data_IF_612190095196
#
_entry.id   IF_612190095196
#
_cell.length_a   1.000
_cell.length_b   1.000
_cell.length_c   1.000
_cell.angle_alpha   90.00
_cell.angle_beta   90.00
_cell.angle_gamma   90.00
#
_symmetry.space_group_name_H-M   'P 1'
#
loop_
_entity.id
_entity.type
_entity.pdbx_description
1 polymer ?
#
# COMPACT_ATOMS: atom_id res chain seq x y z
N UNK A 1 7.26 32.51 50.05
CA UNK A 1 6.79 31.94 48.55
C UNK A 1 6.95 32.38 47.33
N UNK A 2 7.54 31.71 46.15
CA UNK A 2 7.66 32.38 44.88
C UNK A 2 6.57 31.89 44.43
N UNK A 3 5.48 32.64 44.03
CA UNK A 3 4.48 31.94 42.95
C UNK A 3 4.69 31.81 41.43
N UNK A 4 4.46 30.37 41.45
CA UNK A 4 5.21 29.67 40.33
C UNK A 4 4.32 30.30 39.40
N UNK A 5 4.63 30.99 38.24
CA UNK A 5 4.29 31.53 37.22
C UNK A 5 4.48 30.48 36.20
N UNK A 6 2.97 29.61 36.30
CA UNK A 6 2.83 28.44 34.83
C UNK A 6 2.67 29.61 33.55
N UNK A 7 2.88 28.96 32.73
CA UNK A 7 2.89 29.36 31.47
C UNK A 7 1.99 28.32 30.88
N UNK A 8 1.47 29.11 29.71
CA UNK A 8 0.14 29.02 28.80
C UNK A 8 0.78 28.62 27.61
N UNK A 9 0.18 27.09 26.96
CA UNK A 9 0.37 26.92 25.75
C UNK A 9 -1.13 27.45 25.31
N UNK A 10 -1.44 28.07 23.67
CA UNK A 10 -2.52 28.75 23.44
C UNK A 10 -2.42 28.59 22.03
N UNK A 11 -3.91 28.22 21.60
CA UNK A 11 -4.06 27.78 19.91
C UNK A 11 -3.53 28.92 19.44
N UNK A 12 -2.73 28.84 18.29
CA UNK A 12 -2.24 29.58 17.16
C UNK A 12 -3.59 30.01 16.33
N UNK A 13 -3.33 31.20 15.72
CA UNK A 13 -4.27 31.75 14.75
C UNK A 13 -4.46 30.73 13.77
N UNK A 14 -5.88 30.38 13.60
CA UNK A 14 -6.21 29.47 12.83
C UNK A 14 -6.66 29.92 11.08
N UNK A 15 -6.41 30.70 11.21
CA UNK A 15 -7.23 31.94 10.13
C UNK A 15 -8.86 31.47 9.97
N UNK A 16 -9.05 31.52 8.69
CA UNK A 16 -10.53 31.59 8.74
C UNK A 16 -11.78 30.83 9.33
N UNK A 17 -11.13 29.90 10.08
CA UNK A 17 -12.19 28.74 10.84
C UNK A 17 -12.38 29.33 12.23
N UNK A 18 -13.74 29.60 12.49
CA UNK A 18 -14.04 29.82 14.14
C UNK A 18 -14.09 29.35 15.16
N UNK A 19 -13.98 27.95 14.92
CA UNK A 19 -13.23 27.02 15.49
C UNK A 19 -12.81 25.99 14.75
N UNK A 20 -12.03 24.71 15.61
CA UNK A 20 -11.09 23.88 15.42
C UNK A 20 -11.60 22.21 16.43
N UNK A 21 -11.04 21.52 15.89
CA UNK A 21 -11.86 20.21 16.86
C UNK A 21 -10.25 19.43 17.42
N UNK A 22 -10.29 19.16 18.55
CA UNK A 22 -9.35 18.58 18.93
C UNK A 22 -9.15 17.08 18.77
N UNK A 23 -8.38 16.56 17.66
CA UNK A 23 -8.05 15.07 17.01
C UNK A 23 -7.37 14.59 18.35
N UNK A 24 -6.39 14.45 18.71
CA UNK A 24 -5.41 13.73 19.59
C UNK A 24 -4.79 14.84 20.69
N UNK A 25 -4.71 14.22 21.82
CA UNK A 25 -3.42 14.63 22.66
C UNK A 25 -1.87 13.83 22.54
N UNK A 26 -1.15 14.72 22.32
CA UNK A 26 0.21 14.03 22.09
C UNK A 26 1.38 14.11 23.44
N UNK A 27 0.93 15.04 24.15
CA UNK A 27 1.21 14.99 25.37
C UNK A 27 0.54 14.67 26.98
N UNK A 28 1.04 14.36 27.70
CA UNK A 28 0.49 13.67 29.45
C UNK A 28 0.73 14.46 30.30
N UNK A 29 -0.35 14.96 31.47
CA UNK A 29 0.31 15.99 32.60
C UNK A 29 1.27 14.80 32.95
N UNK A 30 2.61 15.45 33.37
CA UNK A 30 4.11 15.37 34.10
C UNK A 30 4.79 15.14 33.01
N UNK A 31 4.21 14.98 31.85
CA UNK A 31 5.59 15.04 30.50
C UNK A 31 7.10 16.00 30.20
N UNK A 32 7.88 15.95 29.96
CA UNK A 32 9.16 16.95 30.11
C UNK A 32 8.89 17.13 28.93
N UNK A 33 8.41 18.49 28.37
CA UNK A 33 8.61 18.89 26.95
C UNK A 33 9.60 19.98 26.40
N UNK A 34 10.24 19.37 25.50
CA UNK A 34 11.29 20.46 24.56
C UNK A 34 10.50 21.81 23.70
N UNK A 35 10.98 22.79 23.50
CA UNK A 35 10.47 24.08 22.54
C UNK A 35 9.93 23.36 21.67
N UNK A 36 8.86 23.61 21.07
CA UNK A 36 8.28 23.17 19.81
C UNK A 36 7.47 21.80 19.64
N UNK A 37 8.10 20.71 20.96
CA UNK A 37 7.48 19.92 21.03
C UNK A 37 5.69 19.93 20.62
N UNK A 38 5.38 18.91 20.16
CA UNK A 38 3.59 19.09 19.94
C UNK A 38 3.14 18.60 21.04
N UNK A 39 2.30 19.59 21.34
CA UNK A 39 1.02 19.10 22.67
C UNK A 39 -0.26 18.37 22.46
N UNK A 40 -0.61 19.09 21.67
CA UNK A 40 -1.90 18.69 21.06
C UNK A 40 -1.94 18.74 19.14
N UNK A 41 -2.74 17.91 18.44
CA UNK A 41 -3.23 17.98 16.86
C UNK A 41 -4.92 18.65 16.85
N UNK A 42 -4.54 19.76 16.00
CA UNK A 42 -6.22 20.18 15.84
C UNK A 42 -6.43 20.00 14.60
N UNK A 43 -7.54 19.51 14.24
CA UNK A 43 -8.48 19.85 12.44
C UNK A 43 -9.04 21.06 12.12
N UNK A 44 -8.25 21.53 10.84
CA UNK A 44 -9.28 22.59 10.43
C UNK A 44 -10.14 21.82 9.09
N UNK A 45 -10.99 22.64 8.39
CA UNK A 45 -11.81 22.70 7.25
C UNK A 45 -10.85 21.95 6.36
N UNK A 46 -9.28 22.63 6.17
CA UNK A 46 -8.33 22.58 5.16
C UNK A 46 -6.97 21.51 5.60
N UNK A 47 -7.21 21.56 6.47
CA UNK A 47 -5.67 21.01 7.51
C UNK A 47 -5.04 20.50 8.63
N UNK A 48 -4.59 19.48 8.89
CA UNK A 48 -4.40 19.48 10.40
C UNK A 48 -3.55 20.16 11.06
N UNK A 49 -3.18 20.69 11.92
CA UNK A 49 -2.10 21.84 12.67
C UNK A 49 -1.72 21.30 13.89
N UNK A 50 -0.40 21.20 13.78
CA UNK A 50 0.33 20.57 15.21
C UNK A 50 0.65 22.13 16.25
N UNK A 51 -0.04 22.02 17.48
CA UNK A 51 0.14 22.99 18.59
C UNK A 51 1.40 22.18 19.20
N UNK A 52 2.27 23.29 19.28
CA UNK A 52 3.80 22.55 20.09
C UNK A 52 3.94 23.40 21.35
N UNK A 53 4.40 23.29 22.18
CA UNK A 53 4.86 24.13 23.33
C UNK A 53 5.86 25.36 23.10
N UNK A 54 5.57 26.52 23.51
CA UNK A 54 6.47 27.87 23.08
C UNK A 54 7.70 27.64 23.99
N UNK A 55 7.79 26.80 25.08
CA UNK A 55 9.52 26.81 25.65
C UNK A 55 9.39 25.06 26.51
N UNK A 56 10.80 24.81 26.57
CA UNK A 56 11.09 23.57 27.60
C UNK A 56 10.25 23.87 29.34
N UNK A 57 9.70 22.79 29.47
CA UNK A 57 8.64 22.79 30.60
C UNK A 57 8.65 21.60 30.99
N UNK A 58 7.63 20.91 32.07
CA UNK A 58 7.09 20.10 32.42
C UNK A 58 5.30 20.41 32.26
N UNK A 59 4.33 19.60 31.60
CA UNK A 59 3.08 19.62 31.02
C UNK A 59 2.65 19.85 32.99
N UNK A 60 1.72 20.83 32.87
CA UNK A 60 0.88 20.35 34.21
C UNK A 60 0.03 20.35 34.21
N UNK A 61 -1.00 20.78 33.33
CA UNK A 61 -2.62 20.32 33.55
C UNK A 61 -3.42 20.94 31.99
N UNK A 62 -3.77 19.56 31.11
CA UNK A 62 -4.32 20.10 30.10
C UNK A 62 -5.96 20.29 30.03
N UNK A 63 -6.24 21.40 29.61
CA UNK A 63 -7.48 21.98 29.81
C UNK A 63 -8.63 21.34 28.78
N UNK A 64 -8.30 21.04 27.79
CA UNK A 64 -9.38 20.31 26.40
C UNK A 64 -9.20 18.99 26.66
N UNK A 65 -9.72 18.47 25.92
CA UNK A 65 -10.03 16.53 25.45
C UNK A 65 -10.23 16.40 24.50
N UNK A 66 -9.87 15.24 23.79
CA UNK A 66 -10.15 14.66 22.26
C UNK A 66 -11.51 14.74 22.34
N UNK A 67 -12.24 15.52 20.42
CA UNK A 67 -13.43 16.01 20.45
C UNK A 67 -13.71 17.06 20.92
N UNK A 68 -13.08 17.87 21.68
CA UNK A 68 -13.67 19.21 22.33
C UNK A 68 -13.66 20.80 20.99
N UNK A 69 -14.18 21.28 20.71
CA UNK A 69 -13.58 22.65 19.91
C UNK A 69 -13.23 23.76 20.33
N UNK A 70 -12.33 23.66 19.93
CA UNK A 70 -11.40 25.24 20.13
C UNK A 70 -10.86 26.20 19.39
N UNK A 71 -11.31 27.56 19.99
CA UNK A 71 -11.16 28.81 19.15
C UNK A 71 -9.53 29.00 19.45
N UNK A 72 -8.95 30.17 18.35
CA UNK A 72 -7.94 30.66 18.19
C UNK A 72 -7.89 31.44 19.92
N UNK A 73 -6.34 31.66 19.98
CA UNK A 73 -6.36 32.15 20.89
C UNK A 73 -6.31 31.45 22.71
N UNK A 74 -7.40 30.36 22.47
CA UNK A 74 -7.99 29.84 23.57
C UNK A 74 -6.23 28.87 24.39
N UNK A 75 -6.28 29.12 26.12
CA UNK A 75 -5.40 28.10 26.58
C UNK A 75 -6.31 26.85 26.54
N UNK A 76 -5.05 26.03 26.21
CA UNK A 76 -5.00 24.33 26.01
C UNK A 76 -4.36 23.02 27.20
N UNK A 77 -3.42 24.38 27.27
CA UNK A 77 -2.44 23.48 28.32
C UNK A 77 -1.99 24.91 29.39
N UNK A 78 -1.43 24.36 30.65
CA UNK A 78 -0.56 24.72 31.50
C UNK A 78 0.82 23.99 31.55
N UNK A 79 1.95 24.79 31.69
CA UNK A 79 3.36 24.26 31.91
C UNK A 79 4.06 24.96 33.14
N UNK A 80 5.01 24.36 33.59
CA UNK A 80 5.78 25.12 34.23
C UNK A 80 6.90 25.01 33.64
N UNK A 81 7.34 26.29 33.26
CA UNK A 81 8.94 26.94 31.86
C UNK A 81 9.78 26.67 32.91
N UNK A 82 10.67 25.59 32.76
CA UNK A 82 12.22 26.21 32.95
C UNK A 82 12.57 27.45 32.59
N UNK A 83 12.90 28.35 33.91
CA UNK A 83 13.28 29.63 34.11
C UNK A 83 14.78 29.96 33.64
N UNK A 84 14.12 30.87 32.18
CA UNK A 84 15.22 31.71 31.45
C UNK A 84 14.30 32.68 30.93
N UNK A 85 14.19 33.85 31.01
CA UNK A 85 13.59 34.95 30.75
C UNK A 85 12.97 35.43 29.69
N UNK A 86 12.25 36.30 28.50
CA UNK A 86 12.02 36.50 27.66
C UNK A 86 12.42 38.35 27.03
N UNK A 87 12.72 38.34 26.09
CA UNK A 87 13.09 38.85 25.01
C UNK A 87 11.99 39.51 23.60
N UNK A 88 10.69 40.29 23.57
CA UNK A 88 10.23 40.51 22.56
C UNK A 88 11.30 40.37 21.35
N UNK A 89 10.42 40.11 20.35
CA UNK A 89 10.09 40.44 18.68
C UNK A 89 10.41 41.87 18.42
N UNK A 90 10.87 42.59 17.40
CA UNK A 90 10.43 42.32 16.24
C UNK A 90 11.39 42.09 14.85
N UNK A 91 11.46 41.79 13.90
CA UNK A 91 11.35 42.22 12.41
C UNK A 91 12.56 42.59 11.84
N UNK A 92 13.15 41.63 10.70
CA UNK A 92 13.46 42.15 9.20
C UNK A 92 15.07 42.17 9.24
N UNK A 93 15.69 41.63 8.19
CA UNK A 93 16.66 42.21 7.58
C UNK A 93 17.92 41.34 7.70
N UNK A 94 18.78 40.57 6.57
CA UNK A 94 20.05 40.64 6.55
C UNK A 94 20.79 41.83 6.07
N UNK A 95 22.06 41.35 5.56
CA UNK A 95 22.99 40.17 5.49
C UNK A 95 24.69 40.61 6.18
N UNK A 96 25.35 39.72 6.82
CA UNK A 96 27.16 39.45 6.31
C UNK A 96 27.80 39.84 7.46
N UNK A 97 28.77 38.95 7.50
CA UNK A 97 30.48 38.73 7.41
C UNK A 97 30.45 39.11 9.04
N UNK A 98 31.48 37.80 8.70
CA UNK A 98 32.84 36.48 9.56
C UNK A 98 33.05 37.59 10.89
N UNK A 99 33.49 36.08 11.27
CA UNK A 99 34.75 36.17 12.02
C UNK A 99 35.49 35.36 13.31
N UNK A 100 35.80 34.15 13.18
CA UNK A 100 37.06 33.48 14.54
C UNK A 100 37.17 33.93 15.80
N UNK A 101 38.09 33.29 16.44
CA UNK A 101 36.65 32.35 17.06
C UNK A 101 37.78 32.01 18.68
N UNK A 102 36.88 31.60 19.54
CA UNK A 102 37.53 31.76 20.80
C UNK A 102 37.27 29.93 21.75
N UNK A 103 37.99 29.24 22.71
CA UNK A 103 38.61 28.33 22.39
C UNK A 103 37.41 28.00 23.82
N UNK A 104 37.16 26.19 23.93
CA UNK A 104 36.83 25.00 24.57
C UNK A 104 36.84 25.51 25.91
N UNK A 105 35.74 24.98 26.48
CA UNK A 105 36.29 24.22 28.31
C UNK A 105 34.80 22.65 28.04
N UNK A 106 35.67 21.42 28.04
CA UNK A 106 35.11 20.37 27.99
C UNK A 106 34.77 19.85 29.35
N UNK A 107 33.45 19.63 29.36
CA UNK A 107 33.06 18.74 30.26
C UNK A 107 32.94 17.02 29.99
N UNK A 108 32.60 15.57 30.89
CA UNK A 108 33.05 14.96 30.64
C UNK A 108 31.70 14.26 30.38
N UNK A 109 31.57 13.50 29.20
CA UNK A 109 30.89 12.72 28.92
C UNK A 109 30.44 11.17 29.47
N UNK A 110 29.41 10.74 30.19
CA UNK A 110 29.39 9.28 30.83
C UNK A 110 29.15 8.24 29.38
N UNK A 111 29.67 7.15 29.56
CA UNK A 111 29.78 6.20 28.42
C UNK A 111 28.76 6.01 27.85
N UNK A 112 28.27 5.96 27.17
CA UNK A 112 26.74 4.87 26.44
C UNK A 112 27.67 3.46 26.03
N UNK A 113 26.16 2.62 26.18
CA UNK A 113 27.23 0.79 25.87
C UNK A 113 27.13 1.08 24.20
N UNK A 114 28.10 0.49 23.91
CA UNK A 114 28.72 0.35 22.80
C UNK A 114 27.82 -0.85 22.08
N UNK A 115 26.65 -0.55 21.26
CA UNK A 115 26.38 -1.52 20.36
C UNK A 115 27.94 -2.49 19.56
N UNK A 116 27.94 -3.27 19.93
CA UNK A 116 28.85 -4.90 19.46
C UNK A 116 28.47 -5.36 18.05
N UNK A 117 29.10 -4.04 16.80
CA UNK A 117 28.89 -4.76 15.91
C UNK A 117 29.63 -5.52 15.59
N UNK A 118 29.32 -6.60 14.87
CA UNK A 118 30.13 -8.24 14.10
C UNK A 118 31.04 -7.61 13.24
N UNK A 119 32.20 -7.83 13.57
CA UNK A 119 33.28 -7.44 12.47
C UNK A 119 33.53 -8.95 11.30
N UNK A 120 33.49 -8.31 10.56
CA UNK A 120 33.26 -8.78 9.27
C UNK A 120 35.20 -8.58 9.10
N UNK A 121 36.11 -10.01 8.95
CA UNK A 121 37.48 -9.62 8.62
C UNK A 121 37.88 -9.62 7.00
N UNK A 122 37.29 -8.82 6.48
CA UNK A 122 37.76 -8.72 5.28
C UNK A 122 38.61 -7.50 5.17
N UNK A 123 39.88 -7.27 5.13
CA UNK A 123 40.91 -5.80 5.08
C UNK A 123 40.33 -4.96 4.11
N UNK A 124 39.31 -4.18 4.25
CA UNK A 124 38.82 -3.31 2.87
C UNK A 124 40.25 -2.35 3.03
N UNK A 125 40.54 -2.43 1.28
CA UNK A 125 41.87 -1.39 0.89
C UNK A 125 41.14 0.29 0.84
N UNK A 126 41.34 0.54 2.15
CA UNK A 126 40.95 2.40 1.82
C UNK A 126 42.41 3.41 2.87
N UNK A 127 42.79 4.58 2.71
CA UNK A 127 43.71 4.68 3.18
C UNK A 127 42.76 5.62 4.14
N UNK A 128 44.15 6.16 5.29
CA UNK A 128 43.46 7.18 7.09
C UNK A 128 42.47 8.13 6.59
N UNK A 129 42.40 9.09 5.81
CA UNK A 129 41.23 9.94 5.80
C UNK A 129 40.09 9.30 5.29
N UNK A 130 39.59 8.49 4.39
CA UNK A 130 38.52 7.47 3.77
C UNK A 130 37.93 6.81 4.89
N UNK A 131 38.46 6.12 6.28
CA UNK A 131 38.61 5.26 7.26
C UNK A 131 38.36 6.30 8.59
N UNK A 132 38.83 7.54 8.28
CA UNK A 132 38.33 8.81 9.60
C UNK A 132 36.55 9.38 8.86
N UNK A 133 36.62 9.85 7.38
CA UNK A 133 35.44 9.99 7.13
C UNK A 133 34.28 9.14 6.90
N UNK A 134 34.48 7.63 6.91
CA UNK A 134 33.30 6.61 6.92
C UNK A 134 33.24 6.56 8.71
N UNK A 135 34.04 7.10 9.84
CA UNK A 135 33.53 6.34 11.19
C UNK A 135 32.97 8.02 11.15
N UNK A 136 33.08 9.10 10.88
CA UNK A 136 32.46 10.47 11.23
C UNK A 136 30.93 10.30 10.66
N UNK A 137 30.98 9.69 9.64
CA UNK A 137 29.42 9.31 8.38
C UNK A 137 28.53 7.93 9.31
N UNK A 138 29.57 7.46 10.21
CA UNK A 138 28.56 6.49 10.59
C UNK A 138 28.68 5.00 9.43
N UNK A 139 29.72 4.90 8.38
CA UNK A 139 29.40 3.57 6.84
C UNK A 139 30.29 2.85 7.46
N UNK A 140 30.00 1.55 7.38
CA UNK A 140 31.04 0.51 7.33
C UNK A 140 31.67 0.20 5.65
N UNK A 141 32.57 0.52 5.77
CA UNK A 141 33.55 0.67 4.14
C UNK A 141 33.19 -0.77 3.90
N UNK A 142 33.04 -1.99 4.17
CA UNK A 142 32.41 -2.86 3.71
C UNK A 142 31.61 -3.49 2.65
N UNK A 143 30.73 -2.05 3.22
CA UNK A 143 29.26 -1.89 2.05
C UNK A 143 29.37 -0.89 1.22
N UNK A 144 30.62 -0.55 1.44
CA UNK A 144 31.16 0.55 0.23
C UNK A 144 31.32 0.11 -1.30
N UNK A 145 31.52 0.26 -2.12
CA UNK A 145 31.77 -0.57 -3.63
C UNK A 145 33.04 0.27 -4.11
N UNK A 146 34.36 -0.26 -4.06
CA UNK A 146 35.34 0.50 -4.13
C UNK A 146 35.93 0.99 -5.69
N UNK A 147 35.95 1.87 -6.15
CA UNK A 147 35.94 2.50 -7.51
C UNK A 147 37.80 2.63 -8.00
N UNK A 148 38.46 3.08 -6.80
CA UNK A 148 39.82 3.04 -7.37
C UNK A 148 40.60 2.15 -7.84
N UNK A 149 41.75 2.23 -7.89
CA UNK A 149 42.89 1.41 -8.60
C UNK A 149 43.22 0.29 -7.15
N UNK A 150 43.13 -1.33 -8.02
CA UNK A 150 43.38 -2.26 -7.45
C UNK A 150 42.09 -2.35 -5.97
N UNK A 151 41.19 -1.78 -6.53
CA UNK A 151 40.00 -2.23 -5.37
C UNK A 151 40.14 -1.32 -3.92
N UNK A 152 40.66 -0.28 -3.82
CA UNK A 152 40.87 0.95 -3.53
C UNK A 152 39.83 1.83 -2.80
N UNK A 153 39.22 2.28 -1.77
CA UNK A 153 38.29 2.87 -1.16
C UNK A 153 38.24 4.43 -1.29
N UNK A 154 37.64 5.24 -2.25
CA UNK A 154 37.56 6.12 -2.07
C UNK A 154 37.06 7.61 -1.49
N UNK A 155 37.13 8.46 -1.02
CA UNK A 155 36.32 9.21 -0.14
C UNK A 155 34.81 9.34 -0.84
N UNK A 156 35.29 9.87 -2.78
CA UNK A 156 34.14 10.00 -3.17
C UNK A 156 33.20 8.55 -3.02
N UNK A 157 33.96 7.74 -3.27
CA UNK A 157 32.74 5.84 -2.76
C UNK A 157 32.39 6.25 -1.81
N UNK A 158 32.61 7.00 -0.45
CA UNK A 158 31.65 6.76 1.03
C UNK A 158 30.93 8.08 0.67
N UNK A 159 30.99 9.38 -0.41
CA UNK A 159 29.74 10.31 -0.32
C UNK A 159 28.80 9.74 -1.31
N UNK A 160 28.96 8.79 -1.82
CA UNK A 160 28.31 8.46 -3.14
C UNK A 160 27.26 7.34 -2.58
N UNK A 161 27.72 6.63 -1.15
CA UNK A 161 27.32 5.82 -0.70
C UNK A 161 26.36 6.28 0.16
N UNK A 162 26.60 7.54 0.81
CA UNK A 162 26.05 8.21 2.04
C UNK A 162 24.63 9.07 1.08
N UNK A 163 25.35 9.09 -0.59
CA UNK A 163 24.14 9.78 -1.17
C UNK A 163 22.95 8.93 -1.00
N UNK A 164 23.41 7.78 -2.17
CA UNK A 164 22.33 6.90 -2.00
C UNK A 164 21.33 6.31 -0.85
N UNK A 165 22.14 6.33 0.37
CA UNK A 165 21.26 5.97 1.28
C UNK A 165 20.30 7.34 1.74
N UNK A 166 20.82 8.41 1.54
CA UNK A 166 20.18 9.88 1.99
C UNK A 166 18.78 10.26 0.70
N UNK A 167 19.05 9.74 -0.66
CA UNK A 167 17.85 9.77 -1.72
C UNK A 167 16.97 8.90 -1.94
N UNK A 168 16.44 8.19 -1.13
CA UNK A 168 15.53 7.32 -0.64
C UNK A 168 15.27 5.83 -1.23
N UNK A 169 17.22 5.30 -1.70
CA UNK A 169 17.38 3.78 -1.94
C UNK A 169 17.26 3.10 -1.04
N UNK A 170 16.97 3.80 0.08
CA UNK A 170 17.38 2.89 1.61
C UNK A 170 17.08 3.21 2.54
N UNK A 171 15.73 4.08 2.64
CA UNK A 171 14.99 4.54 3.93
C UNK A 171 13.20 4.07 3.70
N UNK A 172 13.26 3.52 2.78
CA UNK A 172 11.83 2.68 3.20
C UNK A 172 12.20 1.74 4.63
N UNK A 173 10.84 2.38 5.48
CA UNK A 173 10.74 1.26 6.94
C UNK A 173 11.19 -0.06 6.30
N UNK A 174 12.37 -1.23 7.10
CA UNK A 174 12.32 -2.21 7.01
C UNK A 174 11.33 -2.66 7.35
N UNK A 175 10.08 -3.52 6.85
CA UNK A 175 8.97 -4.60 7.43
C UNK A 175 9.65 -5.43 8.52
N UNK A 176 8.95 -5.36 9.50
CA UNK A 176 9.38 -6.04 10.83
C UNK A 176 10.34 -7.36 10.34
N UNK A 177 11.09 -8.22 10.51
CA UNK A 177 11.50 -9.57 10.31
C UNK A 177 10.74 -10.85 10.77
N UNK A 178 10.15 -11.41 10.16
CA UNK A 178 9.97 -12.60 10.78
C UNK A 178 10.42 -13.17 12.39
N UNK A 179 10.28 -13.53 12.99
CA UNK A 179 10.99 -14.57 13.89
C UNK A 179 11.98 -15.79 12.76
N UNK A 180 13.19 -15.93 13.22
CA UNK A 180 13.45 -16.91 12.82
C UNK A 180 13.49 -18.30 13.88
N UNK A 181 12.74 -19.68 13.24
CA UNK A 181 12.52 -20.13 13.93
C UNK A 181 13.18 -21.27 13.60
N UNK A 182 13.74 -22.45 14.56
CA UNK A 182 14.70 -23.79 13.84
C UNK A 182 13.70 -24.63 14.01
N UNK A 183 13.04 -25.25 13.50
CA UNK A 183 11.91 -26.02 13.54
C UNK A 183 12.18 -27.53 13.38
N UNK A 184 14.01 -27.84 13.17
CA UNK A 184 14.41 -28.81 13.42
C UNK A 184 14.12 -29.48 15.10
N UNK A 185 14.23 -28.48 15.48
CA UNK A 185 13.99 -28.63 17.35
C UNK A 185 12.75 -28.89 17.50
N UNK A 186 11.80 -28.91 16.83
CA UNK A 186 10.27 -29.53 17.69
C UNK A 186 10.20 -30.76 16.39
N UNK A 187 10.52 -31.17 15.32
CA UNK A 187 10.71 -32.28 14.92
C UNK A 187 11.06 -32.66 13.92
N UNK A 188 11.04 -33.72 12.89
CA UNK A 188 11.46 -34.18 11.65
C UNK A 188 10.74 -32.94 10.56
N UNK A 189 11.57 -32.93 10.01
CA UNK A 189 11.35 -31.64 8.33
C UNK A 189 12.02 -31.86 7.39
N UNK A 190 11.16 -31.53 6.31
CA UNK A 190 11.53 -31.90 4.94
C UNK A 190 11.26 -30.29 3.96
N UNK A 191 12.95 -30.17 3.83
CA UNK A 191 12.98 -28.74 2.67
C UNK A 191 12.99 -29.16 1.59
N UNK A 192 12.02 -28.69 0.76
CA UNK A 192 11.74 -28.63 -0.43
C UNK A 192 11.57 -27.53 -1.36
N UNK A 193 12.46 -27.71 -2.47
CA UNK A 193 12.82 -26.16 -3.14
C UNK A 193 11.82 -25.46 -4.14
N UNK A 194 11.34 -24.21 -3.90
CA UNK A 194 9.86 -23.78 -4.53
C UNK A 194 10.68 -23.53 -6.06
N UNK A 195 9.62 -23.94 -6.56
CA UNK A 195 9.92 -23.87 -8.59
C UNK A 195 10.13 -22.06 -8.37
N UNK A 196 10.52 -21.78 -10.25
CA UNK A 196 11.00 -20.65 -10.21
C UNK A 196 10.06 -19.65 -10.48
N UNK A 197 8.60 -20.17 -10.77
CA UNK A 197 7.22 -19.91 -11.05
C UNK A 197 7.00 -19.32 -9.52
N UNK A 198 6.63 -20.05 -8.40
CA UNK A 198 6.30 -20.14 -7.26
C UNK A 198 7.19 -18.98 -6.19
N UNK A 199 8.90 -18.90 -6.29
CA UNK A 199 9.67 -17.70 -5.81
C UNK A 199 9.03 -16.32 -6.63
N UNK A 200 8.78 -16.86 -7.68
CA UNK A 200 8.06 -15.18 -8.34
C UNK A 200 6.98 -14.75 -7.95
N UNK A 201 5.69 -15.32 -7.84
CA UNK A 201 4.25 -15.07 -7.30
C UNK A 201 4.38 -14.70 -6.08
N UNK A 202 5.23 -14.93 -5.20
CA UNK A 202 5.30 -15.26 -3.51
C UNK A 202 6.44 -13.51 -3.34
N UNK A 203 7.03 -13.34 -4.57
CA UNK A 203 7.39 -11.86 -4.27
C UNK A 203 6.24 -10.86 -4.60
N UNK A 204 5.78 -11.23 -6.03
CA UNK A 204 5.22 -10.46 -6.36
C UNK A 204 3.69 -10.31 -5.52
N UNK A 205 3.13 -10.92 -5.10
CA UNK A 205 2.09 -11.14 -4.12
C UNK A 205 2.43 -10.42 -2.58
N UNK A 206 3.68 -10.65 -1.97
CA UNK A 206 4.02 -9.65 -1.24
C UNK A 206 4.06 -8.43 -1.14
N UNK A 207 4.86 -8.17 -2.19
CA UNK A 207 5.33 -6.64 -2.99
C UNK A 207 3.43 -5.53 -3.31
N UNK A 208 2.39 -6.54 -3.82
CA UNK A 208 1.12 -6.30 -3.73
C UNK A 208 0.25 -6.01 -2.25
N UNK A 209 0.71 -6.63 -1.42
CA UNK A 209 -0.40 -6.74 -0.29
C UNK A 209 0.21 -5.50 0.62
N UNK A 210 1.62 -5.63 0.35
CA UNK A 210 2.13 -4.42 1.25
C UNK A 210 2.04 -3.17 1.09
N UNK A 211 2.21 -2.51 -0.26
CA UNK A 211 2.02 -1.65 -1.31
C UNK A 211 0.39 -1.45 -1.57
N UNK A 212 -0.41 -2.14 -1.36
CA UNK A 212 -1.66 -1.48 -1.37
C UNK A 212 -2.73 -1.98 -0.45
N UNK A 213 -3.36 -1.08 -0.47
CA UNK A 213 -4.48 -1.03 0.98
C UNK A 213 -5.77 -1.33 0.70
N UNK A 214 -5.50 -2.69 0.40
CA UNK A 214 -6.84 -3.84 -0.01
C UNK A 214 -8.17 -3.72 0.74
N UNK A 215 -9.15 -3.36 0.19
CA UNK A 215 -10.29 -3.39 0.82
C UNK A 215 -11.38 -4.60 -0.52
N UNK A 216 -12.01 -5.26 0.39
CA UNK A 216 -12.81 -5.97 -0.25
C UNK A 216 -14.15 -6.31 -0.66
N UNK A 217 -14.91 -5.61 -1.54
CA UNK A 217 -16.39 -5.79 -1.54
C UNK A 217 -17.29 -7.08 -2.28
N UNK A 218 -18.04 -7.49 -1.45
CA UNK A 218 -18.80 -8.63 -1.56
C UNK A 218 -20.05 -8.12 -2.47
N UNK A 219 -20.49 -9.11 -3.31
CA UNK A 219 -21.79 -9.15 -4.23
C UNK A 219 -22.39 -10.41 -4.41
N UNK A 220 -23.54 -10.32 -4.98
CA UNK A 220 -24.35 -11.81 -5.43
C UNK A 220 -24.85 -11.37 -6.68
N UNK A 221 -24.46 -11.59 -7.87
CA UNK A 221 -25.32 -11.47 -9.53
C UNK A 221 -26.88 -12.71 -9.42
N UNK A 222 -27.57 -12.34 -10.29
CA UNK A 222 -28.27 -13.15 -10.87
C UNK A 222 -27.66 -13.97 -11.70
N UNK A 223 -27.85 -15.07 -11.61
CA UNK A 223 -26.93 -16.14 -12.77
C UNK A 223 -28.07 -17.23 -13.39
N UNK A 224 -29.61 -16.92 -13.23
CA UNK A 224 -30.20 -17.44 -13.81
C UNK A 224 -30.24 -17.51 -15.57
N UNK A 225 -29.96 -16.41 -16.27
CA UNK A 225 -29.50 -15.77 -17.78
C UNK A 225 -28.60 -16.70 -17.90
N UNK A 226 -27.43 -16.31 -17.19
CA UNK A 226 -25.83 -16.93 -17.58
C UNK A 226 -26.12 -18.67 -17.57
N UNK A 227 -26.55 -18.93 -16.58
CA UNK A 227 -27.25 -20.55 -16.67
C UNK A 227 -27.80 -21.05 -17.72
N UNK A 228 -28.70 -20.15 -18.48
CA UNK A 228 -29.77 -20.28 -19.45
C UNK A 228 -28.35 -20.57 -20.89
N UNK A 229 -28.29 -19.16 -20.84
CA UNK A 229 -27.15 -19.04 -21.87
C UNK A 229 -26.18 -20.22 -22.20
N UNK A 230 -25.52 -20.62 -21.28
CA UNK A 230 -24.96 -22.13 -20.99
C UNK A 230 -25.03 -23.24 -21.26
N UNK A 231 -26.49 -23.50 -21.01
CA UNK A 231 -27.24 -24.67 -21.87
C UNK A 231 -27.40 -24.54 -22.74
N UNK A 232 -28.41 -23.40 -23.41
CA UNK A 232 -28.46 -22.98 -25.06
C UNK A 232 -27.24 -22.90 -26.05
N UNK A 233 -25.77 -22.80 -25.56
CA UNK A 233 -25.05 -22.53 -26.28
C UNK A 233 -24.48 -23.87 -26.60
N UNK A 234 -24.38 -24.83 -26.07
CA UNK A 234 -23.90 -26.11 -26.25
C UNK A 234 -23.84 -26.60 -27.26
N UNK A 235 -24.95 -26.59 -28.34
CA UNK A 235 -24.89 -27.24 -29.87
C UNK A 235 -24.19 -26.28 -30.49
N UNK A 236 -24.35 -25.02 -30.34
CA UNK A 236 -23.19 -23.82 -31.54
C UNK A 236 -22.02 -23.95 -31.30
N UNK A 237 -21.58 -24.29 -29.87
CA UNK A 237 -20.08 -24.74 -28.93
C UNK A 237 -19.64 -25.88 -29.86
N UNK A 238 -20.60 -26.54 -29.66
CA UNK A 238 -19.82 -28.01 -30.12
C UNK A 238 -19.82 -27.80 -32.11
N UNK A 239 -20.57 -27.33 -32.67
CA UNK A 239 -20.54 -26.59 -34.14
C UNK A 239 -19.14 -26.17 -34.15
N UNK A 240 -18.99 -24.95 -33.58
CA UNK A 240 -17.92 -24.38 -33.33
C UNK A 240 -16.62 -25.15 -33.02
N UNK A 241 -16.40 -26.18 -32.58
CA UNK A 241 -15.45 -27.10 -31.82
C UNK A 241 -15.02 -26.02 -30.08
N UNK A 242 -16.06 -25.22 -29.83
CA UNK A 242 -15.76 -24.21 -28.69
C UNK A 242 -16.76 -24.39 -27.64
N UNK A 243 -15.89 -24.25 -26.44
CA UNK A 243 -16.67 -25.44 -25.07
C UNK A 243 -16.59 -23.32 -24.72
N UNK A 244 -18.02 -22.83 -24.14
CA UNK A 244 -18.30 -21.68 -23.75
C UNK A 244 -18.42 -21.74 -22.45
N UNK A 245 -17.41 -21.01 -21.26
CA UNK A 245 -17.55 -20.98 -20.11
C UNK A 245 -18.33 -19.91 -19.71
N UNK A 246 -18.50 -19.74 -18.21
CA UNK A 246 -19.15 -18.43 -17.24
C UNK A 246 -17.91 -17.76 -17.21
N UNK A 247 -16.84 -18.26 -17.38
CA UNK A 247 -15.70 -17.05 -17.15
C UNK A 247 -15.47 -15.70 -18.70
N UNK A 248 -15.80 -16.72 -19.81
CA UNK A 248 -15.96 -15.83 -21.07
C UNK A 248 -16.97 -14.60 -20.81
N UNK A 249 -18.29 -15.34 -20.82
CA UNK A 249 -19.45 -14.12 -20.36
C UNK A 249 -19.38 -13.34 -18.81
N UNK A 250 -18.48 -13.75 -17.82
CA UNK A 250 -18.30 -12.71 -17.19
C UNK A 250 -17.43 -11.64 -17.17
N UNK A 251 -16.26 -12.33 -17.96
CA UNK A 251 -15.10 -11.16 -18.57
C UNK A 251 -15.83 -9.79 -19.68
N UNK A 252 -17.01 -10.30 -20.16
CA UNK A 252 -17.64 -9.49 -21.26
C UNK A 252 -18.42 -8.66 -20.52
N UNK A 253 -18.88 -8.93 -19.59
CA UNK A 253 -19.18 -8.03 -18.57
C UNK A 253 -18.64 -7.38 -17.48
N UNK A 254 -17.57 -7.81 -17.14
CA UNK A 254 -16.57 -6.87 -16.64
C UNK A 254 -16.11 -5.63 -17.84
N UNK A 255 -15.76 -5.99 -18.64
CA UNK A 255 -15.93 -5.18 -19.94
C UNK A 255 -16.94 -4.13 -19.83
N UNK A 256 -17.92 -4.46 -20.05
CA UNK A 256 -18.64 -3.35 -19.89
C UNK A 256 -18.97 -2.83 -19.20
N UNK A 257 -18.76 -3.27 -17.70
CA UNK A 257 -18.90 -2.10 -16.32
C UNK A 257 -17.56 -1.82 -16.35
N UNK A 258 -16.33 -1.88 -16.87
CA UNK A 258 -15.19 -1.59 -16.56
C UNK A 258 -15.22 -0.20 -18.12
N UNK A 259 -15.62 -0.10 -18.87
CA UNK A 259 -15.73 1.21 -19.64
C UNK A 259 -16.32 2.11 -18.87
N UNK A 260 -17.71 1.79 -18.23
CA UNK A 260 -18.60 2.82 -17.06
C UNK A 260 -17.63 3.52 -16.39
N UNK A 261 -17.12 2.67 -15.56
CA UNK A 261 -16.09 3.04 -14.47
C UNK A 261 -14.90 3.18 -14.77
N UNK A 262 -13.97 4.09 -15.47
CA UNK A 262 -12.82 3.95 -16.03
C UNK A 262 -11.62 3.84 -14.84
N UNK A 263 -11.71 4.70 -13.23
CA UNK A 263 -11.42 4.82 -12.43
C UNK A 263 -11.04 3.00 -12.24
N UNK A 264 -11.91 2.10 -12.23
CA UNK A 264 -11.22 0.82 -11.94
C UNK A 264 -10.78 -0.21 -13.00
N UNK A 265 -10.11 0.45 -13.99
CA UNK A 265 -9.47 0.58 -15.27
C UNK A 265 -8.38 1.14 -15.01
N UNK A 266 -7.86 1.88 -13.91
CA UNK A 266 -6.78 2.51 -13.64
C UNK A 266 -5.45 2.24 -13.19
N UNK A 267 -4.43 2.63 -12.94
CA UNK A 267 -3.24 2.74 -12.18
C UNK A 267 -3.13 3.88 -11.21
N UNK A 268 -2.33 4.21 -10.52
CA UNK A 268 -1.77 5.11 -9.77
C UNK A 268 -0.53 4.94 -10.38
N UNK A 269 0.19 6.31 -10.56
CA UNK A 269 1.99 6.69 -11.34
C UNK A 269 2.72 6.57 -9.93
N UNK A 270 4.17 6.26 -10.25
CA UNK A 270 4.85 5.90 -8.94
C UNK A 270 5.44 6.88 -7.76
N UNK A 271 4.94 8.12 -8.07
CA UNK A 271 4.50 9.27 -7.23
C UNK A 271 3.15 9.25 -5.91
N UNK A 272 2.18 8.28 -6.88
CA UNK A 272 0.90 8.44 -6.30
C UNK A 272 0.13 9.66 -6.57
N UNK A 273 0.83 10.53 -7.43
CA UNK A 273 0.21 11.70 -7.81
C UNK A 273 -0.97 12.11 -8.73
N UNK A 274 -0.88 10.70 -9.56
CA UNK A 274 -1.95 11.14 -11.14
C UNK A 274 -2.48 9.65 -11.18
N UNK A 275 -3.56 9.78 -11.44
CA UNK A 275 -4.49 8.16 -11.83
C UNK A 275 -4.03 8.01 -13.27
N UNK A 276 -3.38 7.22 -13.95
CA UNK A 276 -3.29 6.67 -15.65
C UNK A 276 -4.62 5.78 -16.04
N UNK A 277 -5.44 6.64 -16.67
CA UNK A 277 -6.84 5.91 -17.46
C UNK A 277 -5.82 5.59 -18.64
N UNK A 278 -6.21 4.00 -18.38
CA UNK A 278 -5.78 3.33 -19.49
C UNK A 278 -7.27 3.28 -19.87
N UNK A 279 -6.89 3.43 -21.73
CA UNK A 279 -8.29 2.95 -22.72
C UNK A 279 -8.28 2.16 -23.80
N UNK A 280 -7.78 0.98 -22.89
CA UNK A 280 -7.64 -0.29 -23.75
C UNK A 280 -8.03 -1.38 -22.34
N UNK A 281 -8.67 -2.46 -22.60
CA UNK A 281 -9.56 -3.01 -21.56
C UNK A 281 -8.76 -4.15 -22.34
N UNK A 282 -7.39 -5.01 -21.08
CA UNK A 282 -6.77 -6.24 -21.16
C UNK A 282 -7.11 -7.25 -20.10
N UNK A 283 -7.88 -8.33 -20.23
CA UNK A 283 -8.48 -8.74 -18.89
C UNK A 283 -7.51 -10.12 -18.73
N UNK A 284 -6.32 -10.02 -17.64
CA UNK A 284 -6.04 -11.35 -16.68
C UNK A 284 -7.58 -12.12 -16.12
N UNK A 285 -6.77 -13.17 -16.06
CA UNK A 285 -7.49 -14.15 -15.64
C UNK A 285 -6.64 -15.27 -14.84
N UNK A 286 -7.02 -16.56 -13.96
CA UNK A 286 -5.96 -16.88 -12.85
C UNK A 286 -5.93 -18.07 -13.62
N UNK A 287 -4.88 -19.30 -13.83
CA UNK A 287 -5.13 -20.39 -14.07
C UNK A 287 -4.11 -20.98 -13.51
N UNK A 288 -4.46 -22.08 -12.60
CA UNK A 288 -3.95 -22.82 -11.41
C UNK A 288 -3.51 -23.90 -12.28
N UNK A 289 -2.01 -23.86 -12.08
CA UNK A 289 -1.18 -25.40 -12.89
C UNK A 289 -0.20 -25.53 -11.62
N UNK A 290 0.68 -26.91 -12.46
CA UNK A 290 1.25 -27.71 -11.04
C UNK A 290 2.54 -27.46 -10.81
N UNK A 291 2.84 -25.82 -11.21
CA UNK A 291 4.21 -25.26 -10.66
C UNK A 291 3.67 -23.96 -10.10
N UNK A 292 2.35 -23.63 -9.97
CA UNK A 292 1.43 -22.60 -9.47
C UNK A 292 0.84 -21.68 -9.98
N UNK A 293 0.18 -20.56 -9.69
CA UNK A 293 -0.74 -19.79 -10.11
C UNK A 293 -0.05 -18.47 -11.39
N UNK A 294 -0.58 -19.05 -12.50
CA UNK A 294 -0.44 -17.82 -13.84
C UNK A 294 -1.98 -16.99 -14.10
N UNK A 295 -0.72 -15.69 -14.83
CA UNK A 295 -2.12 -15.03 -15.08
C UNK A 295 -1.85 -14.34 -16.22
N UNK A 296 -2.44 -15.28 -17.42
CA UNK A 296 -2.60 -14.86 -19.28
C UNK A 296 -3.76 -14.12 -19.13
N UNK A 297 -3.11 -13.46 -20.01
CA UNK A 297 -3.83 -11.74 -20.23
C UNK A 297 -4.64 -11.79 -21.71
N UNK A 298 -6.35 -12.10 -21.72
CA UNK A 298 -6.65 -11.64 -22.75
C UNK A 298 -6.88 -10.03 -23.53
N UNK A 299 -5.71 -9.98 -24.76
CA UNK A 299 -5.70 -8.59 -25.23
C UNK A 299 -6.91 -7.97 -25.64
N UNK A 300 -7.66 -6.47 -25.54
CA UNK A 300 -8.10 -6.23 -26.44
C UNK A 300 -9.61 -6.80 -26.45
N UNK A 301 -9.80 -7.33 -25.38
CA UNK A 301 -11.10 -7.66 -24.80
C UNK A 301 -12.63 -7.16 -25.30
N UNK A 302 -12.23 -6.17 -25.09
CA UNK A 302 -13.46 -4.75 -25.95
C UNK A 302 -13.72 -5.14 -27.31
N UNK A 303 -12.96 -5.46 -27.60
CA UNK A 303 -13.14 -5.99 -29.29
C UNK A 303 -13.61 -7.07 -30.00
N UNK A 304 -13.57 -8.11 -28.88
CA UNK A 304 -13.90 -9.39 -28.69
C UNK A 304 -15.48 -10.27 -28.57
N UNK A 305 -16.29 -10.38 -29.54
CA UNK A 305 -17.57 -11.60 -28.93
C UNK A 305 -17.24 -12.24 -28.21
N UNK A 306 -17.98 -13.03 -27.63
CA UNK A 306 -17.83 -13.60 -26.26
C UNK A 306 -17.09 -15.36 -26.98
N UNK A 307 -17.32 -15.65 -28.77
CA UNK A 307 -17.04 -17.09 -28.57
C UNK A 307 -15.45 -17.09 -29.04
N UNK A 308 -14.60 -15.37 -29.23
CA UNK A 308 -13.31 -15.24 -29.62
C UNK A 308 -13.01 -14.93 -28.52
N UNK A 309 -13.71 -14.46 -27.30
CA UNK A 309 -13.34 -14.46 -25.85
C UNK A 309 -13.22 -15.98 -25.31
N UNK A 310 -13.85 -17.19 -25.63
CA UNK A 310 -13.94 -18.58 -25.00
C UNK A 310 -12.92 -18.89 -25.81
N UNK A 311 -12.83 -19.34 -27.19
CA UNK A 311 -11.28 -19.87 -27.46
C UNK A 311 -9.75 -19.21 -26.97
N UNK A 312 -9.79 -17.92 -27.08
CA UNK A 312 -8.97 -17.46 -26.86
C UNK A 312 -8.32 -17.65 -25.12
N UNK A 313 -9.41 -17.72 -24.24
CA UNK A 313 -9.35 -18.04 -23.22
C UNK A 313 -8.91 -19.53 -22.71
N UNK A 314 -9.40 -20.65 -23.62
CA UNK A 314 -9.45 -21.64 -23.92
C UNK A 314 -7.48 -21.86 -24.01
N UNK A 315 -7.12 -21.40 -25.31
CA UNK A 315 -5.57 -21.36 -25.77
C UNK A 315 -4.60 -21.28 -24.64
N UNK A 316 -5.01 -20.22 -24.21
CA UNK A 316 -4.27 -19.52 -22.73
C UNK A 316 -4.40 -20.53 -22.05
N UNK A 317 -5.15 -20.88 -21.55
CA UNK A 317 -5.18 -21.67 -20.16
C UNK A 317 -4.78 -23.05 -20.74
N UNK A 318 -4.72 -23.65 -21.92
CA UNK A 318 -3.49 -24.59 -22.20
C UNK A 318 -2.40 -24.31 -22.15
N UNK A 319 -2.12 -23.39 -22.96
CA UNK A 319 -0.03 -22.93 -22.61
C UNK A 319 0.17 -22.69 -21.76
N UNK A 320 -0.85 -22.25 -20.35
CA UNK A 320 -0.34 -22.34 -19.27
C UNK A 320 -0.45 -23.20 -17.80
N UNK A 321 -1.30 -24.75 -18.62
CA UNK A 321 -1.05 -25.62 -18.22
C UNK A 321 0.16 -26.55 -18.80
N UNK A 322 0.45 -26.33 -20.17
CA UNK A 322 1.62 -26.44 -20.61
C UNK A 322 3.06 -25.87 -20.11
N UNK A 323 2.92 -25.06 -19.25
CA UNK A 323 4.25 -24.14 -19.08
C UNK A 323 4.78 -23.81 -20.42
N UNK A 324 4.09 -23.06 -21.17
CA UNK A 324 4.52 -22.68 -22.26
C UNK A 324 3.90 -21.60 -22.91
N UNK A 325 3.52 -20.16 -22.02
CA UNK A 325 2.84 -19.14 -22.05
C UNK A 325 4.56 -18.31 -21.82
N UNK A 326 4.47 -17.00 -23.09
CA UNK A 326 5.67 -16.33 -23.50
C UNK A 326 5.22 -15.16 -22.21
N UNK A 327 6.06 -14.23 -22.37
CA UNK A 327 6.03 -13.31 -21.25
C UNK A 327 5.42 -12.40 -21.43
N UNK A 328 5.08 -12.23 -23.27
CA UNK A 328 4.27 -11.32 -23.41
C UNK A 328 2.66 -11.80 -23.50
N UNK A 329 2.18 -12.92 -23.41
CA UNK A 329 1.08 -13.72 -22.39
C UNK A 329 0.60 -13.15 -21.41
N UNK A 330 1.22 -12.88 -20.31
CA UNK A 330 1.03 -12.47 -19.11
C UNK A 330 0.93 -10.91 -18.97
N UNK A 331 1.46 -9.87 -19.85
CA UNK A 331 1.59 -8.42 -19.71
C UNK A 331 0.43 -7.63 -19.96
N UNK A 332 1.00 -6.62 -20.01
CA UNK A 332 -0.18 -5.47 -19.80
C UNK A 332 -1.86 -5.78 -19.55
N UNK A 333 -1.95 -6.47 -18.65
CA UNK A 333 -3.28 -6.51 -18.09
C UNK A 333 -3.63 -5.43 -16.97
N UNK A 334 -5.24 -5.25 -17.58
CA UNK A 334 -5.44 -3.48 -16.63
C UNK A 334 -6.57 -3.94 -15.53
N UNK A 335 -7.16 -5.30 -15.79
CA UNK A 335 -8.10 -6.10 -14.22
C UNK A 335 -7.88 -7.06 -14.59
N UNK A 336 -8.04 -8.01 -13.28
CA UNK A 336 -7.83 -9.45 -13.32
C UNK A 336 -9.00 -10.16 -13.03
N UNK A 337 -9.50 -11.49 -12.99
CA UNK A 337 -10.41 -12.27 -12.99
C UNK A 337 -9.57 -13.22 -12.31
N UNK A 338 -10.41 -13.70 -10.81
CA UNK A 338 -9.93 -14.99 -10.49
C UNK A 338 -11.00 -15.60 -10.05
N UNK A 339 -10.82 -16.81 -10.81
CA UNK A 339 -12.54 -17.86 -10.57
C UNK A 339 -11.76 -19.30 -9.50
N UNK A 340 -12.70 -18.96 -8.58
CA UNK A 340 -12.76 -20.59 -7.78
C UNK A 340 -13.60 -21.51 -8.24
N UNK A 341 -14.38 -21.43 -9.12
CA UNK A 341 -16.23 -21.42 -9.04
C UNK A 341 -16.20 -23.32 -8.98
N UNK A 342 -15.29 -24.18 -9.94
CA UNK A 342 -14.79 -25.34 -9.80
C UNK A 342 -14.23 -25.78 -8.84
N UNK A 343 -13.87 -25.10 -7.93
CA UNK A 343 -13.26 -25.72 -6.98
C UNK A 343 -13.81 -25.64 -5.30
N UNK A 344 -14.82 -24.59 -5.25
CA UNK A 344 -15.86 -24.30 -4.08
C UNK A 344 -15.01 -23.37 -3.70
N UNK A 345 -16.20 -22.95 -1.99
CA UNK A 345 -15.98 -21.79 -1.50
C UNK A 345 -17.39 -20.99 -1.85
N UNK A 346 -17.78 -19.90 -1.19
CA UNK A 346 -19.06 -18.97 -0.65
C UNK A 346 -18.78 -17.73 -1.49
N UNK A 347 -17.12 -16.97 -1.11
CA UNK A 347 -16.21 -15.87 -0.97
C UNK A 347 -14.95 -16.35 -0.90
N UNK A 348 -14.44 -14.90 -1.08
CA UNK A 348 -12.88 -15.50 -0.83
C UNK A 348 -12.31 -13.36 -1.20
N UNK A 349 -11.16 -13.21 -0.43
CA UNK A 349 -10.55 -11.88 -1.19
C UNK A 349 -9.22 -12.05 -1.60
N UNK A 350 -9.21 -11.76 -2.98
CA UNK A 350 -7.93 -12.22 -4.03
C UNK A 350 -7.42 -11.01 -4.00
N UNK A 351 -5.45 -10.97 -4.28
CA UNK A 351 -4.54 -10.43 -3.29
C UNK A 351 -4.68 -9.46 -5.31
N UNK A 352 -4.73 -8.43 -5.05
CA UNK A 352 -4.57 -7.25 -6.24
C UNK A 352 -3.20 -7.78 -6.70
N UNK A 353 -3.21 -7.95 -8.36
CA UNK A 353 -2.11 -7.57 -9.30
C UNK A 353 -1.51 -6.31 -9.71
N UNK A 354 -0.86 -5.71 -8.88
CA UNK A 354 -0.42 -4.47 -9.15
C UNK A 354 0.62 -4.74 -10.38
N UNK A 355 0.46 -3.62 -11.52
CA UNK A 355 -0.06 -2.39 -10.63
C UNK A 355 -1.46 -2.21 -11.57
N UNK A 356 -2.30 -3.13 -11.28
CA UNK A 356 -3.99 -2.44 -11.32
C UNK A 356 -4.35 -2.29 -10.47
N UNK A 357 -5.52 -1.36 -10.42
CA UNK A 357 -6.36 -1.23 -9.00
C UNK A 357 -7.21 -2.03 -8.48
N UNK A 358 -7.60 -2.74 -9.20
CA UNK A 358 -8.70 -3.84 -8.74
C UNK A 358 -8.50 -5.24 -9.34
N UNK A 359 -9.38 -6.63 -8.79
CA UNK A 359 -9.01 -7.65 -9.01
C UNK A 359 -10.94 -8.34 -9.09
N UNK A 360 -11.30 -9.18 -9.62
CA UNK A 360 -12.38 -9.89 -9.38
C UNK A 360 -12.34 -11.13 -8.72
N UNK A 361 -13.14 -11.87 -7.49
CA UNK A 361 -12.94 -12.84 -7.22
C UNK A 361 -14.64 -13.62 -7.57
N UNK A 362 -14.55 -14.32 -8.40
CA UNK A 362 -15.84 -15.42 -8.39
C UNK A 362 -15.55 -16.59 -7.75
N UNK A 363 -16.37 -16.52 -7.00
CA UNK A 363 -16.49 -18.22 -6.45
C UNK A 363 -17.75 -19.14 -7.00
N UNK A 364 -18.36 -20.61 -6.33
CA UNK A 364 -18.74 -21.38 -7.45
C UNK A 364 -20.93 -20.82 -7.08
N UNK A 365 -21.34 -20.96 -8.91
CA UNK A 365 -22.44 -20.49 -8.47
C UNK A 365 -23.21 -21.31 -7.85
N UNK A 366 -24.18 -21.30 -7.15
CA UNK A 366 -24.90 -21.78 -6.31
C UNK A 366 -26.57 -21.24 -6.30
N UNK A 367 -27.55 -22.30 -5.88
CA UNK A 367 -29.39 -22.24 -5.58
C UNK A 367 -29.36 -21.65 -4.34
N UNK A 368 -29.97 -20.43 -4.05
CA UNK A 368 -30.45 -20.10 -2.38
C UNK A 368 -31.39 -19.71 -2.66
N UNK A 369 -32.00 -19.47 -1.66
CA UNK A 369 -33.29 -19.30 -1.13
C UNK A 369 -33.86 -17.43 -1.27
N UNK A 370 -34.33 -17.32 -1.64
CA UNK A 370 -34.61 -16.01 -2.50
C UNK A 370 -35.82 -14.90 -2.15
N UNK A 371 -36.20 -14.29 -1.25
CA UNK A 371 -37.57 -13.58 -1.18
C UNK A 371 -38.51 -12.75 -2.52
N UNK A 372 -39.54 -13.33 -2.54
CA UNK A 372 -40.07 -12.76 -4.18
C UNK A 372 -41.08 -11.98 -3.45
N UNK A 373 -41.44 -11.63 -2.49
CA UNK A 373 -42.17 -10.86 -1.73
C UNK A 373 -43.57 -11.63 -1.34
N UNK A 374 -43.62 -12.86 -1.16
CA UNK A 374 -44.72 -14.06 -1.19
C UNK A 374 -43.94 -14.87 -0.55
N UNK A 375 -42.99 -15.62 -0.85
CA UNK A 375 -42.54 -16.98 -0.79
C UNK A 375 -40.78 -17.21 -1.00
N UNK A 376 -40.42 -18.03 -0.36
CA UNK A 376 -38.80 -18.08 -0.57
C UNK A 376 -38.96 -19.04 -1.91
N UNK A 377 -38.30 -18.35 -3.06
CA UNK A 377 -37.88 -19.20 -4.24
C UNK A 377 -36.54 -19.67 -4.29
N UNK A 378 -36.32 -20.58 -5.25
CA UNK A 378 -34.43 -21.29 -5.44
C UNK A 378 -34.45 -19.68 -6.72
N UNK A 379 -33.44 -19.39 -6.15
CA UNK A 379 -32.51 -18.61 -7.44
C UNK A 379 -31.40 -19.00 -7.54
N UNK A 380 -31.10 -19.20 -8.56
CA UNK A 380 -29.69 -19.24 -8.98
C UNK A 380 -28.38 -17.93 -8.51
N UNK A 381 -27.40 -18.47 -7.93
CA UNK A 381 -27.03 -16.80 -7.31
C UNK A 381 -25.12 -16.88 -7.99
N UNK A 382 -24.28 -15.85 -8.05
CA UNK A 382 -22.73 -15.89 -8.60
C UNK A 382 -22.34 -15.07 -7.60
N UNK A 383 -21.83 -15.66 -6.15
CA UNK A 383 -21.07 -14.70 -5.65
C UNK A 383 -19.73 -14.47 -5.99
N UNK A 384 -19.65 -12.74 -5.80
CA UNK A 384 -18.59 -12.65 -6.28
C UNK A 384 -17.70 -11.31 -5.31
N UNK A 385 -16.64 -11.36 -5.22
CA UNK A 385 -15.65 -9.98 -4.45
C UNK A 385 -14.90 -9.24 -5.09
N UNK A 386 -15.49 -7.92 -5.10
CA UNK A 386 -14.15 -7.13 -5.49
C UNK A 386 -12.81 -6.40 -4.59
N UNK A 387 -11.71 -6.96 -4.45
CA UNK A 387 -10.88 -6.52 -4.03
C UNK A 387 -9.98 -5.21 -4.87
N UNK A 388 -9.90 -4.19 -4.38
CA UNK A 388 -9.37 -3.41 -5.12
C UNK A 388 -8.53 -2.39 -3.87
N UNK A 389 -7.46 -1.54 -4.81
CA UNK A 389 -6.87 -0.24 -4.08
C UNK A 389 -7.48 0.41 -4.17
N UNK A 390 -7.61 0.79 -2.33
CA UNK A 390 -8.05 2.09 -2.11
C UNK A 390 -7.74 3.55 -1.93
N UNK A 391 -6.55 3.81 -2.77
CA UNK A 391 -6.03 5.28 -3.07
C UNK A 391 -7.04 5.41 -4.47
N UNK A 392 -7.10 4.30 -5.40
CA UNK A 392 -7.72 4.47 -6.44
C UNK A 392 -9.22 4.47 -6.56
N UNK A 393 -9.47 3.74 -5.90
CA UNK A 393 -11.32 3.51 -5.76
C UNK A 393 -11.84 3.34 -4.38
N UNK A 394 -12.91 4.37 -4.26
CA UNK A 394 -13.54 4.69 -2.69
C UNK A 394 -14.60 3.45 -2.47
N UNK A 395 -15.05 3.36 -1.38
CA UNK A 395 -16.36 2.14 -1.16
C UNK A 395 -17.18 2.50 -1.71
N UNK A 396 -17.91 4.00 -1.81
CA UNK A 396 -19.11 3.90 -2.95
C UNK A 396 -19.36 3.74 -4.61
N UNK A 397 -17.69 4.19 -5.14
CA UNK A 397 -17.59 3.26 -6.38
C UNK A 397 -17.52 2.08 -6.82
N UNK A 398 -16.91 1.36 -5.64
CA UNK A 398 -16.73 -0.01 -5.54
C UNK A 398 -18.11 -0.43 -5.41
N UNK A 399 -18.93 -0.36 -4.71
CA UNK A 399 -20.24 -0.40 -4.46
C UNK A 399 -20.73 -0.11 -6.05
N UNK A 400 -20.84 0.84 -6.61
CA UNK A 400 -22.15 1.12 -7.81
C UNK A 400 -20.65 0.36 -9.08
N UNK A 401 -19.92 0.06 -9.42
CA UNK A 401 -19.14 -0.99 -9.69
C UNK A 401 -20.05 -2.19 -9.90
N UNK A 402 -19.69 -2.81 -7.91
CA UNK A 402 -20.15 -4.26 -8.39
C UNK A 402 -21.76 -4.33 -9.11
N UNK A 403 -23.04 -3.08 -7.76
CA UNK A 403 -24.56 -3.12 -8.81
C UNK A 403 -24.35 -3.38 -10.24
N UNK A 404 -23.39 -2.44 -11.13
CA UNK A 404 -23.79 -1.88 -12.24
C UNK A 404 -23.25 -3.70 -12.97
N UNK A 405 -22.01 -4.59 -12.41
CA UNK A 405 -21.79 -5.42 -12.72
C UNK A 405 -22.60 -6.66 -12.49
N UNK A 406 -23.35 -6.81 -11.33
CA UNK A 406 -24.27 -7.85 -11.25
C UNK A 406 -25.25 -7.53 -12.55
N UNK A 407 -25.70 -6.65 -12.78
CA UNK A 407 -26.68 -5.90 -13.81
C UNK A 407 -25.92 -6.41 -15.28
N UNK A 408 -25.27 -6.61 -15.21
CA UNK A 408 -24.59 -6.88 -16.40
C UNK A 408 -24.06 -8.43 -17.13
N UNK A 409 -24.08 -9.29 -15.60
CA UNK A 409 -23.92 -10.12 -15.49
C UNK A 409 -25.96 -10.92 -15.55
N UNK A 410 -26.89 -10.17 -15.22
CA UNK A 410 -27.98 -10.46 -14.97
C UNK A 410 -28.46 -10.45 -16.70
N UNK A 411 -28.22 -9.54 -17.66
CA UNK A 411 -28.77 -9.45 -18.84
C UNK A 411 -27.71 -10.05 -19.52
N UNK A 412 -26.79 -11.08 -19.89
CA UNK A 412 -25.52 -11.43 -20.07
C UNK A 412 -26.61 -11.71 -21.51
N UNK A 413 -25.36 -11.47 -22.75
CA UNK A 413 -26.21 -12.27 -24.16
C UNK A 413 -24.91 -12.30 -25.11
N UNK A 414 -25.25 -13.46 -25.84
CA UNK A 414 -24.03 -13.84 -26.71
C UNK A 414 -23.53 -12.57 -27.77
N UNK A 415 -24.32 -11.84 -28.16
CA UNK A 415 -24.08 -10.55 -29.01
C UNK A 415 -23.38 -9.49 -28.54
#
# INVERSE_FOLDING_TARGET
>A
MPTDQLAEVRLPDTGDSESVEVIELCAAVGDQLGKDDTVILVETDKATLEVGAPSAGVLSEIKVGIGDQVVSGQVIALYEADSEAPTQSPVAQQPKKAAEPVQKRLVPQRPQPALKVAAHSGQVYAGPAVRKLARELGVDLGKVTPTGARGRTLKDDVKAYVRSRLTGDGLAPALPELPKVDFASFGSIEEVELSRIRRSSARNLHRSWVNIPHVTHFDEADAANLSEMLAGSRAEGEQRGIKLTPLALIMRACVATLKAFPRVNASLNEASTHWIYKRYWHIGFAVDTDDGLLVPVVKNADQKDVWSLAEEIAALAEKARAANLAPADMQGGTFTISSLGRIGGTGFTPVVNGPQAAILGVSRLTTRPHWNGEAFVPREVLPMGLSYDHRVIDGAEAGRFMVRLCEEIAGVGLG
#
